data_IF_320470988197
#
_entry.id   IF_320470988197
#
_cell.length_a   1.000
_cell.length_b   1.000
_cell.length_c   1.000
_cell.angle_alpha   90.00
_cell.angle_beta   90.00
_cell.angle_gamma   90.00
#
_symmetry.space_group_name_H-M   'P 1'
#
loop_
_entity.id
_entity.type
_entity.pdbx_description
1 polymer ?
#
# COMPACT_ATOMS: atom_id res chain seq x y z
N UNK A 1 13.52 -1.16 3.36
CA UNK A 1 12.42 -0.23 3.56
C UNK A 1 10.93 -1.88 3.88
N UNK A 2 10.57 -0.92 5.63
CA UNK A 2 9.56 -1.73 6.13
C UNK A 2 8.99 -1.61 5.84
N UNK A 3 7.35 -2.64 6.29
CA UNK A 3 6.38 -2.17 5.54
C UNK A 3 5.68 -1.69 7.12
N UNK A 4 4.71 -0.97 7.08
CA UNK A 4 4.08 0.50 7.77
C UNK A 4 2.91 0.53 7.14
N UNK A 5 1.77 0.26 8.43
CA UNK A 5 0.18 0.06 7.45
C UNK A 5 -0.43 1.67 7.41
N UNK A 6 -0.08 2.23 9.00
CA UNK A 6 -0.70 4.01 8.55
C UNK A 6 -0.03 4.26 7.46
N UNK A 7 1.15 4.32 6.73
CA UNK A 7 1.55 4.67 5.58
C UNK A 7 1.21 4.32 3.96
N UNK A 8 0.55 3.10 4.50
CA UNK A 8 -0.02 2.12 3.34
C UNK A 8 -1.18 2.88 3.43
N UNK A 9 -2.04 2.92 4.12
CA UNK A 9 -2.94 3.97 4.28
C UNK A 9 -3.34 5.10 3.66
N UNK A 10 -2.44 6.38 3.87
CA UNK A 10 -1.95 7.03 3.84
C UNK A 10 -1.71 7.15 1.91
N UNK A 11 -0.79 6.62 1.41
CA UNK A 11 -0.64 6.31 0.16
C UNK A 11 -1.77 6.21 -0.76
N UNK A 12 -2.85 5.15 -0.24
CA UNK A 12 -4.10 4.60 -0.52
C UNK A 12 -4.87 5.65 -1.16
N UNK A 13 -4.92 6.66 0.40
CA UNK A 13 -6.00 7.76 0.55
C UNK A 13 -5.86 8.66 -1.04
N UNK A 14 -4.36 8.64 -1.14
CA UNK A 14 -3.96 9.32 -2.51
C UNK A 14 -3.94 8.91 -3.89
N UNK A 15 -4.31 7.73 -3.81
CA UNK A 15 -4.07 6.83 -5.04
C UNK A 15 -5.51 6.36 -5.47
N UNK A 16 -6.19 6.03 -6.19
CA UNK A 16 -7.50 5.85 -6.49
C UNK A 16 -7.44 4.03 -7.03
N UNK A 17 -6.63 4.23 -8.02
CA UNK A 17 -6.21 2.89 -8.19
C UNK A 17 -5.58 2.05 -7.18
N UNK A 18 -4.85 2.47 -5.95
CA UNK A 18 -4.43 1.37 -5.16
C UNK A 18 -5.72 1.83 -4.07
N UNK A 19 -6.45 1.80 -3.78
CA UNK A 19 -7.39 2.30 -3.33
C UNK A 19 -8.69 1.27 -3.79
N UNK A 20 -8.94 0.92 -5.07
CA UNK A 20 -9.65 0.01 -5.47
C UNK A 20 -9.23 -1.11 -5.59
N UNK A 21 -7.53 -1.56 -5.88
CA UNK A 21 -6.80 -2.95 -5.66
C UNK A 21 -7.02 -3.01 -3.87
N UNK A 22 -6.41 -2.51 -2.71
CA UNK A 22 -6.85 -2.48 -1.58
C UNK A 22 -8.46 -3.16 -1.35
N UNK A 23 -9.86 -2.38 -1.46
CA UNK A 23 -10.96 -3.04 -1.53
C UNK A 23 -10.93 -4.56 -2.13
N UNK A 24 -10.37 -4.74 -2.99
CA UNK A 24 -10.61 -6.22 -3.60
C UNK A 24 -9.32 -7.39 -3.17
N UNK A 25 -8.59 -6.57 -2.49
CA UNK A 25 -7.82 -7.20 -1.30
C UNK A 25 -8.09 -7.38 -0.18
N UNK A 26 -9.00 -6.31 0.23
CA UNK A 26 -9.76 -6.85 1.69
C UNK A 26 -10.80 -7.81 1.26
N UNK A 27 -11.49 -7.92 0.44
CA UNK A 27 -12.43 -8.91 0.13
C UNK A 27 -11.79 -10.02 -0.18
N UNK A 28 -10.63 -10.48 -0.51
CA UNK A 28 -10.05 -11.65 -0.82
C UNK A 28 -9.34 -12.26 0.52
N UNK A 29 -8.72 -11.07 1.21
CA UNK A 29 -8.13 -11.82 2.65
C UNK A 29 -9.07 -11.63 3.67
N UNK A 30 -9.59 -10.81 3.83
CA UNK A 30 -10.60 -10.29 4.80
C UNK A 30 -9.95 -10.00 6.08
N UNK A 31 -8.79 -9.60 5.86
CA UNK A 31 -7.96 -8.61 7.21
C UNK A 31 -7.02 -7.96 6.98
N UNK A 32 -7.15 -6.91 7.09
CA UNK A 32 -6.85 -5.71 6.49
C UNK A 32 -5.27 -5.41 6.31
N UNK A 33 -4.50 -5.53 7.72
CA UNK A 33 -2.98 -6.13 7.72
C UNK A 33 -2.60 -6.51 6.84
N UNK A 34 -3.43 -8.34 6.54
CA UNK A 34 -2.48 -9.15 4.93
C UNK A 34 -2.84 -8.24 3.70
N UNK A 35 -3.83 -7.61 4.13
CA UNK A 35 -4.30 -6.57 2.16
C UNK A 35 -3.64 -5.80 2.11
N UNK A 36 -3.18 -4.88 2.72
CA UNK A 36 -2.04 -3.53 3.27
C UNK A 36 -0.72 -3.96 2.65
N UNK A 37 -0.64 -5.23 3.22
CA UNK A 37 0.78 -6.51 3.17
C UNK A 37 1.07 -6.37 1.71
N UNK A 38 -0.22 -7.16 1.20
CA UNK A 38 -0.02 -7.69 -0.07
C UNK A 38 0.08 -6.68 -0.74
N UNK A 39 -0.57 -5.41 -0.88
CA UNK A 39 -0.32 -4.60 -1.52
C UNK A 39 0.94 -3.76 -1.66
N UNK A 40 1.52 -3.63 -0.39
CA UNK A 40 2.82 -3.40 -0.14
C UNK A 40 4.21 -4.02 -0.93
N UNK A 41 3.86 -5.54 -0.70
CA UNK A 41 4.79 -6.48 -1.34
C UNK A 41 3.94 -6.13 -3.27
N UNK A 42 3.15 -6.48 -3.61
CA UNK A 42 3.19 -6.30 -4.80
C UNK A 42 3.50 -4.64 -5.64
N UNK A 43 3.44 -3.68 -5.37
CA UNK A 43 3.34 -2.91 -5.61
C UNK A 43 4.48 -1.71 -5.56
N UNK A 44 4.68 -1.78 -4.16
CA UNK A 44 5.46 -0.67 -3.82
C UNK A 44 7.01 -1.33 -3.37
N UNK A 45 7.37 -2.59 -3.47
CA UNK A 45 8.40 -3.21 -3.60
C UNK A 45 8.82 -3.85 -4.97
N UNK A 46 8.29 -3.81 -6.05
CA UNK A 46 8.38 -4.38 -7.33
C UNK A 46 8.42 -2.78 -8.16
N UNK A 47 7.71 -1.74 -8.09
CA UNK A 47 7.57 -0.86 -8.68
C UNK A 47 8.57 0.73 -8.17
N UNK A 48 9.50 0.99 -8.60
CA UNK A 48 10.27 2.55 -8.59
C UNK A 48 9.20 4.01 -8.14
N UNK A 49 8.12 3.85 -8.99
CA UNK A 49 7.45 4.98 -8.73
C UNK A 49 7.21 4.83 -7.49
N UNK A 50 6.21 3.53 -7.07
CA UNK A 50 5.51 3.50 -5.74
C UNK A 50 6.10 3.07 -4.82
N UNK A 51 7.56 3.02 -4.91
CA UNK A 51 8.66 2.68 -4.01
C UNK A 51 9.15 4.65 -3.28
N UNK A 52 9.09 5.18 -4.69
CA UNK A 52 9.69 6.55 -4.33
C UNK A 52 7.99 7.42 -3.67
N UNK A 53 7.32 7.48 -3.70
CA UNK A 53 5.64 7.76 -3.55
C UNK A 53 5.74 7.17 -1.96
N UNK A 54 6.14 5.97 -1.79
CA UNK A 54 5.40 5.27 -0.21
C UNK A 54 6.68 6.27 0.36
N UNK A 55 7.96 6.30 0.17
CA UNK A 55 9.45 7.03 0.80
C UNK A 55 8.92 8.58 0.81
N UNK A 56 8.57 8.81 0.12
CA UNK A 56 8.02 10.72 0.42
C UNK A 56 7.26 10.63 1.52
N UNK A 57 6.14 9.82 1.45
CA UNK A 57 5.39 9.58 2.59
C UNK A 57 5.84 9.25 3.92
N UNK A 58 7.00 8.10 4.31
CA UNK A 58 7.41 7.78 4.82
C UNK A 58 8.24 8.78 5.93
N UNK A 59 8.84 9.82 5.40
CA UNK A 59 10.04 10.40 5.55
C UNK A 59 9.88 11.98 6.63
N UNK A 60 8.26 11.84 6.95
CA UNK A 60 7.93 13.00 7.57
C UNK A 60 7.78 12.65 9.09
#
# INVERSE_FOLDING_TARGET
MDFQQERMKQMIEHDRFLHASYMEAIETCGDESAALKLLFDTYVQNEPMMRNAYEHLTNH
#
